data_IF_412605314992
#
_entry.id   IF_412605314992
#
_cell.length_a   1.000
_cell.length_b   1.000
_cell.length_c   1.000
_cell.angle_alpha   90.00
_cell.angle_beta   90.00
_cell.angle_gamma   90.00
#
_symmetry.space_group_name_H-M   'P 1'
#
loop_
_entity.id
_entity.type
_entity.pdbx_description
1 polymer ?
#
# COMPACT_ATOMS: atom_id res chain seq x y z
N UNK A 1 -23.42 4.28 -8.36
CA UNK A 1 -22.53 4.00 -8.04
C UNK A 1 -23.15 3.20 -6.49
N UNK A 2 -21.72 2.31 -6.19
CA UNK A 2 -21.49 1.46 -5.38
C UNK A 2 -21.76 1.69 -3.94
N UNK A 3 -22.79 1.02 -3.10
CA UNK A 3 -22.85 2.02 -1.57
C UNK A 3 -21.58 1.65 -1.11
N UNK A 4 -21.50 2.52 0.34
CA UNK A 4 -20.54 3.14 0.79
C UNK A 4 -19.89 1.95 2.01
N UNK A 5 -20.11 0.39 1.67
CA UNK A 5 -19.80 -0.80 2.65
C UNK A 5 -19.09 -1.36 1.56
N UNK A 6 -18.16 -1.79 2.39
CA UNK A 6 -17.01 -2.93 2.28
C UNK A 6 -16.87 -3.99 2.78
N UNK A 7 -16.75 -4.92 2.26
CA UNK A 7 -16.56 -6.67 3.55
C UNK A 7 -15.14 -6.42 4.25
N UNK A 8 -14.23 -5.11 3.25
CA UNK A 8 -13.19 -5.10 4.06
C UNK A 8 -12.57 -3.59 3.62
N UNK A 9 -12.58 -2.85 4.52
CA UNK A 9 -11.58 -1.80 4.79
C UNK A 9 -10.16 -1.72 5.57
N UNK A 10 -8.93 -1.86 4.31
CA UNK A 10 -7.88 -1.69 4.82
C UNK A 10 -7.37 -0.11 5.36
N UNK A 11 -7.38 0.05 5.98
CA UNK A 11 -6.61 1.81 6.31
C UNK A 11 -5.24 1.58 6.67
N UNK A 12 -4.66 2.33 5.77
CA UNK A 12 -3.16 2.83 5.46
C UNK A 12 -3.44 2.24 4.25
N UNK A 13 -2.51 2.80 2.96
CA UNK A 13 -1.89 2.36 1.81
C UNK A 13 -0.70 2.33 1.46
N UNK A 14 0.40 1.94 2.21
CA UNK A 14 1.83 1.88 2.29
C UNK A 14 1.77 0.34 2.23
N UNK A 15 3.39 -0.25 2.11
CA UNK A 15 3.31 -1.41 1.92
C UNK A 15 3.00 -2.51 2.71
N UNK A 16 2.14 -2.45 3.61
CA UNK A 16 1.68 -3.58 4.26
C UNK A 16 -0.07 -4.11 3.73
N UNK A 17 -0.49 -2.87 3.46
CA UNK A 17 -1.85 -2.22 2.75
C UNK A 17 -1.72 -2.82 1.41
N UNK A 18 -0.80 -2.24 0.88
CA UNK A 18 -0.81 -3.12 -0.83
C UNK A 18 -0.33 -4.67 -0.84
N UNK A 19 0.72 -4.79 0.53
CA UNK A 19 1.20 -6.92 0.37
C UNK A 19 -0.98 -6.80 1.16
N UNK A 20 -1.16 -6.38 1.73
CA UNK A 20 -2.94 -7.39 1.88
C UNK A 20 -3.76 -7.34 0.82
N UNK A 21 -3.47 -6.17 0.34
CA UNK A 21 -4.90 -5.86 -1.21
C UNK A 21 -4.61 -6.95 -2.04
N UNK A 22 -3.44 -6.96 -2.32
CA UNK A 22 -3.11 -8.06 -3.25
C UNK A 22 -3.45 -9.39 -3.04
N UNK A 23 -3.43 -9.95 -1.74
CA UNK A 23 -4.01 -11.18 -1.27
C UNK A 23 -5.62 -10.83 -1.10
N UNK A 24 -6.35 -9.97 -0.65
CA UNK A 24 -7.50 -9.77 -0.77
C UNK A 24 -8.10 -10.09 -2.37
N UNK A 25 -7.33 -8.94 -3.03
CA UNK A 25 -7.90 -9.41 -4.46
C UNK A 25 -7.76 -10.99 -5.06
N UNK A 26 -6.82 -11.65 -4.79
CA UNK A 26 -6.67 -12.98 -4.80
C UNK A 26 -7.52 -13.88 -4.44
N UNK A 27 -8.41 -13.57 -3.61
CA UNK A 27 -9.49 -14.01 -2.83
C UNK A 27 -10.40 -13.96 -3.22
N UNK A 28 -10.62 -13.26 -3.99
CA UNK A 28 -12.00 -12.64 -4.74
C UNK A 28 -12.72 -12.03 -3.66
N UNK A 29 -12.12 -11.24 -2.19
CA UNK A 29 -12.73 -10.65 -1.14
C UNK A 29 -13.22 -8.71 -1.86
N UNK A 30 -14.35 -8.66 -1.54
CA UNK A 30 -14.75 -7.08 -1.42
C UNK A 30 -14.13 -6.17 -0.69
N UNK A 31 -13.03 -5.17 -1.03
CA UNK A 31 -12.41 -4.43 -0.19
C UNK A 31 -12.26 -3.19 -1.06
N UNK A 32 -11.46 -2.31 0.18
CA UNK A 32 -10.50 -0.90 -0.06
C UNK A 32 -9.71 -0.63 0.67
N UNK A 33 -8.64 0.10 0.17
CA UNK A 33 -7.66 0.74 1.34
C UNK A 33 -8.08 2.13 1.19
N UNK A 34 -7.98 2.85 1.87
CA UNK A 34 -7.99 3.78 2.45
C UNK A 34 -6.68 4.84 2.80
N UNK A 35 -6.03 5.72 2.21
CA UNK A 35 -4.53 6.52 2.70
C UNK A 35 -4.61 8.11 2.65
N UNK A 36 -3.96 8.16 4.17
CA UNK A 36 -4.24 9.87 4.46
C UNK A 36 -3.41 10.22 3.58
N UNK A 37 -2.38 9.85 2.65
CA UNK A 37 -1.46 10.91 1.88
C UNK A 37 -1.83 10.59 0.12
N UNK A 38 -2.03 11.85 -0.50
CA UNK A 38 -2.34 12.37 -1.93
C UNK A 38 -1.69 11.01 -2.59
N UNK A 39 -1.02 10.57 -2.69
CA UNK A 39 -0.14 9.46 -3.30
C UNK A 39 0.79 8.38 -2.75
N UNK A 40 0.38 7.63 -3.67
CA UNK A 40 1.03 6.09 -3.20
C UNK A 40 2.44 6.40 -3.19
N UNK A 41 3.16 5.71 -1.92
CA UNK A 41 4.43 6.22 -1.48
C UNK A 41 5.04 6.64 -0.71
N UNK A 42 4.32 8.02 -0.67
CA UNK A 42 4.51 9.45 0.14
C UNK A 42 4.99 9.08 1.16
N UNK A 43 4.76 7.99 1.82
CA UNK A 43 5.19 7.76 3.69
C UNK A 43 7.07 7.75 3.39
N UNK A 44 7.17 7.02 2.38
CA UNK A 44 8.51 7.20 1.98
C UNK A 44 9.52 8.63 1.30
N UNK A 45 8.93 9.09 0.23
CA UNK A 45 9.21 10.17 -0.27
C UNK A 45 9.43 11.21 0.60
N UNK A 46 8.39 11.28 1.46
CA UNK A 46 8.99 12.18 2.25
C UNK A 46 9.90 12.56 3.56
N UNK A 47 10.45 11.27 3.36
CA UNK A 47 11.31 11.28 4.46
C UNK A 47 12.92 11.88 4.27
N UNK A 48 13.59 11.78 4.48
CA UNK A 48 14.83 12.77 4.67
C UNK A 48 15.96 11.80 3.24
N UNK A 49 16.66 12.98 2.81
CA UNK A 49 16.80 12.36 1.33
C UNK A 49 17.91 11.67 0.96
N UNK A 50 18.99 11.50 2.09
CA UNK A 50 20.02 10.21 2.41
C UNK A 50 19.60 8.79 2.73
N UNK A 51 18.40 8.85 3.21
CA UNK A 51 17.54 7.18 3.34
C UNK A 51 18.10 6.41 2.20
N UNK A 52 18.09 5.28 2.58
CA UNK A 52 18.37 4.10 1.90
C UNK A 52 17.88 2.97 2.96
N UNK A 53 17.11 1.55 2.33
CA UNK A 53 16.90 0.74 2.73
C UNK A 53 18.39 -0.10 3.50
N UNK A 54 18.35 -1.09 4.36
CA UNK A 54 19.35 -1.57 5.09
C UNK A 54 19.47 -3.24 4.79
N UNK A 55 18.63 -3.65 3.61
CA UNK A 55 18.35 -4.54 2.93
C UNK A 55 18.62 -4.66 1.61
N UNK A 56 19.09 -5.54 0.84
CA UNK A 56 19.13 -5.67 -0.59
C UNK A 56 18.13 -5.75 -1.14
N UNK A 57 18.28 -4.88 -2.23
CA UNK A 57 16.37 -4.87 -3.15
C UNK A 57 15.98 -6.86 -3.13
N UNK A 58 16.94 -7.36 -3.24
CA UNK A 58 16.47 -8.70 -3.83
C UNK A 58 15.26 -9.53 -2.46
N UNK A 59 15.52 -9.12 -1.18
CA UNK A 59 14.89 -8.74 -0.03
C UNK A 59 13.68 -8.08 0.31
N UNK A 60 13.60 -7.01 -0.42
CA UNK A 60 12.78 -5.99 -0.24
C UNK A 60 10.96 -5.75 -1.02
N UNK A 61 11.32 -7.25 -1.62
CA UNK A 61 9.94 -7.43 -2.86
C UNK A 61 8.53 -7.68 -2.25
N UNK A 62 7.64 -6.90 -2.47
CA UNK A 62 6.25 -7.14 -2.18
C UNK A 62 5.90 -8.76 -2.93
N UNK A 63 4.88 -9.34 -2.36
CA UNK A 63 4.31 -10.55 -2.65
C UNK A 63 3.55 -10.22 -4.46
N UNK A 64 4.11 -11.06 -5.12
CA UNK A 64 3.94 -11.12 -6.54
C UNK A 64 5.13 -10.37 -7.35
N UNK A 65 5.80 -9.80 -6.79
CA UNK A 65 6.39 -8.58 -7.73
C UNK A 65 7.90 -8.07 -6.93
N UNK A 66 8.79 -8.59 -7.81
CA UNK A 66 10.20 -8.49 -7.65
C UNK A 66 10.20 -6.83 -7.64
N UNK A 67 11.68 -6.81 -6.72
CA UNK A 67 11.63 -4.87 -6.91
C UNK A 67 12.59 -4.75 -7.90
N UNK A 68 12.42 -3.85 -8.55
CA UNK A 68 13.30 -3.25 -9.94
C UNK A 68 14.52 -2.55 -9.79
N UNK A 69 15.23 -2.93 -9.04
CA UNK A 69 17.03 -3.12 -8.89
C UNK A 69 17.64 -4.20 -8.98
N UNK A 70 18.90 -4.10 -9.16
CA UNK A 70 19.85 -4.81 -8.77
C UNK A 70 19.69 -5.52 -8.04
N UNK A 71 19.99 -7.26 -7.49
CA UNK A 71 19.98 -7.97 -6.27
C UNK A 71 20.59 -7.27 -5.25
N UNK A 72 21.60 -6.65 -5.24
CA UNK A 72 22.74 -6.27 -4.33
C UNK A 72 22.41 -4.79 -3.80
N UNK A 73 21.71 -3.78 -5.00
CA UNK A 73 21.55 -2.52 -4.21
C UNK A 73 20.62 -2.54 -2.68
N UNK A 74 21.19 -1.26 -2.37
CA UNK A 74 19.94 -0.68 -1.17
C UNK A 74 19.23 0.43 -1.79
N UNK A 75 18.20 -0.05 -1.87
CA UNK A 75 17.41 1.50 -2.78
C UNK A 75 17.21 2.33 -1.76
N UNK A 76 16.61 3.63 -2.31
CA UNK A 76 16.66 5.08 -1.98
C UNK A 76 14.80 4.89 -1.29
N UNK A 77 14.74 6.27 -0.48
CA UNK A 77 13.22 6.32 -0.03
C UNK A 77 12.45 6.40 -1.64
N UNK A 78 13.06 7.33 -2.69
CA UNK A 78 12.46 7.36 -3.84
C UNK A 78 12.09 6.02 -4.88
N UNK A 79 13.03 5.15 -4.84
CA UNK A 79 12.56 3.71 -5.77
C UNK A 79 12.05 2.87 -4.63
N UNK A 80 12.13 2.95 -3.05
CA UNK A 80 10.50 2.55 -2.65
C UNK A 80 9.56 2.89 -2.85
N UNK A 81 9.18 4.21 -2.70
CA UNK A 81 8.34 4.76 -3.35
C UNK A 81 7.85 4.85 -4.93
N UNK A 82 8.48 4.91 -5.38
CA UNK A 82 7.86 4.44 -6.85
C UNK A 82 7.92 3.10 -6.94
N UNK A 83 8.35 2.04 -6.29
CA UNK A 83 7.99 -0.08 -6.44
C UNK A 83 6.66 0.54 -6.03
N UNK A 84 5.93 0.67 -4.93
CA UNK A 84 5.00 0.99 -4.27
C UNK A 84 3.82 1.35 -5.02
N UNK A 85 4.52 2.80 -6.17
CA UNK A 85 3.02 2.90 -6.78
C UNK A 85 3.08 1.95 -8.08
N UNK A 86 4.38 1.76 -8.08
CA UNK A 86 4.06 0.74 -9.77
C UNK A 86 3.53 -0.63 -9.00
N UNK A 87 3.95 -1.02 -8.09
CA UNK A 87 2.78 -1.84 -7.45
C UNK A 87 0.84 -2.08 -7.35
N UNK A 88 0.87 -0.85 -6.99
CA UNK A 88 -0.62 -0.79 -6.59
C UNK A 88 -1.23 -0.53 -8.19
N UNK A 89 -0.09 0.32 -9.35
CA UNK A 89 -0.82 -0.01 -10.23
C UNK A 89 -0.88 -1.15 -11.13
N UNK A 90 -0.10 -2.10 -11.09
CA UNK A 90 0.15 -3.75 -12.00
C UNK A 90 -0.86 -4.54 -11.16
N UNK A 91 -1.28 -4.25 -9.77
CA UNK A 91 -1.98 -5.29 -9.31
C UNK A 91 -3.71 -4.41 -9.24
N UNK A 92 -3.63 -3.40 -9.72
CA UNK A 92 -5.10 -2.61 -10.03
C UNK A 92 -5.86 -2.09 -8.29
N UNK A 93 -5.14 -2.10 -6.90
CA UNK A 93 -5.21 -2.17 -5.92
C UNK A 93 -6.30 -1.21 -6.07
N UNK A 94 -7.40 -1.31 -5.16
CA UNK A 94 -8.62 -0.55 -4.96
C UNK A 94 -8.33 0.54 -3.38
N UNK A 95 -7.53 1.20 -3.70
CA UNK A 95 -6.60 2.35 -2.97
C UNK A 95 -7.57 3.49 -3.39
N UNK A 96 -7.78 4.71 -2.33
CA UNK A 96 -9.01 5.65 -2.35
C UNK A 96 -7.36 6.52 -1.32
N UNK A 97 -7.14 7.73 -2.24
CA UNK A 97 -6.29 8.44 -1.20
C UNK A 97 -6.38 9.80 -1.07
N UNK A 98 -5.75 10.64 -0.28
CA UNK A 98 -6.22 11.99 0.75
C UNK A 98 -7.36 11.73 1.54
N UNK A 99 -7.33 10.57 1.74
CA UNK A 99 -8.55 10.18 2.85
C UNK A 99 -7.92 9.39 3.99
N UNK A 100 -7.96 10.55 5.63
CA UNK A 100 -7.67 10.32 6.67
C UNK A 100 -8.76 9.79 7.19
N UNK A 101 -8.26 8.91 8.17
CA UNK A 101 -9.64 7.86 9.11
C UNK A 101 -8.81 8.31 10.41
N UNK A 102 -9.88 8.83 10.73
CA UNK A 102 -10.00 9.80 12.18
C UNK A 102 -10.35 8.88 13.50
N UNK A 103 -11.79 7.91 12.83
CA UNK A 103 -12.08 6.77 14.29
C UNK A 103 -12.37 5.89 13.49
N UNK A 104 -12.18 4.50 14.88
CA UNK A 104 -13.71 3.37 14.07
C UNK A 104 -14.53 2.89 15.12
N UNK A 105 -15.26 2.79 14.58
CA UNK A 105 -16.61 2.35 15.53
C UNK A 105 -17.09 1.34 15.26
N UNK A 106 -17.32 0.46 16.73
CA UNK A 106 -18.10 -0.85 16.62
C UNK A 106 -19.38 -0.56 16.68
N UNK A 107 -20.50 -0.97 15.56
CA UNK A 107 -21.80 -1.06 15.67
C UNK A 107 -22.40 -2.43 15.95
N UNK A 108 -23.49 -2.61 15.68
CA UNK A 108 -24.11 -4.25 16.12
C UNK A 108 -23.74 -5.02 14.86
N UNK A 109 -23.61 -4.53 13.88
CA UNK A 109 -23.25 -5.45 12.44
C UNK A 109 -21.96 -4.63 11.37
N UNK A 110 -21.12 -4.96 11.76
CA UNK A 110 -19.59 -4.07 11.48
C UNK A 110 -19.03 -3.03 12.18
N UNK A 111 -18.35 -2.08 11.33
CA UNK A 111 -17.94 -0.94 11.41
C UNK A 111 -18.15 0.51 10.54
N UNK A 112 -17.91 1.33 11.41
CA UNK A 112 -17.85 3.10 10.97
C UNK A 112 -17.07 3.52 11.34
#
# INVERSE_FOLDING_TARGET
MRSGHFEVVVVGGGQAGLATGYHLSRRGIDFTIVDAHERVGDAWRRRWDSLRLFTPARLDALPGMPFPARASALPTKDEMAAYLESYAQRFEVPIRLGIRVDSLRRLEQGYE
#
